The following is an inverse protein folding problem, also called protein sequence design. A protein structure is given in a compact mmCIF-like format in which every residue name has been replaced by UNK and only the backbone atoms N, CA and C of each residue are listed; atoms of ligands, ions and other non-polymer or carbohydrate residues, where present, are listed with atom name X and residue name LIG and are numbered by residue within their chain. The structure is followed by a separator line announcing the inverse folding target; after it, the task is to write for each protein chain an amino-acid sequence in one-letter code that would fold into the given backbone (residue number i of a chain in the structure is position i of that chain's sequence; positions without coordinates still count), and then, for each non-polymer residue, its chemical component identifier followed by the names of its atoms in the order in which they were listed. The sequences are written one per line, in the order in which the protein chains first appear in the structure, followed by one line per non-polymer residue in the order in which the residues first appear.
data_IF_730586076490
#
_entry.id   IF_730586076490
#
_cell.length_a   1.000
_cell.length_b   1.000
_cell.length_c   1.000
_cell.angle_alpha   90.00
_cell.angle_beta   90.00
_cell.angle_gamma   90.00
#
_symmetry.space_group_name_H-M   'P 1'
#
loop_
_entity.id
_entity.type
_entity.pdbx_description
1 polymer ?
#
# COMPACT_ATOMS: atom_id res chain seq x y z
N UNK A 1 -4.05 -54.40 46.96
CA UNK A 1 -3.91 -54.52 45.82
C UNK A 1 -3.27 -53.27 44.97
N UNK A 2 -2.26 -52.61 45.35
CA UNK A 2 -2.18 -50.97 45.30
C UNK A 2 -1.82 -50.69 43.58
N UNK A 3 -2.62 -49.53 42.85
CA UNK A 3 -2.38 -49.46 41.71
C UNK A 3 -1.23 -48.39 41.71
N UNK A 4 -0.64 -48.46 40.35
CA UNK A 4 0.44 -47.03 40.28
C UNK A 4 -0.12 -46.12 39.63
N UNK A 5 -0.56 -44.62 39.87
CA UNK A 5 -0.55 -43.24 39.34
C UNK A 5 0.65 -42.82 38.08
N UNK A 6 -0.18 -43.08 37.25
CA UNK A 6 1.04 -42.25 36.27
C UNK A 6 0.48 -41.05 36.13
N UNK A 7 1.36 -39.91 36.49
CA UNK A 7 1.10 -38.79 36.11
C UNK A 7 1.32 -38.74 34.53
N UNK A 8 0.29 -38.20 34.04
CA UNK A 8 0.90 -37.44 32.45
C UNK A 8 1.19 -35.97 32.63
N UNK A 9 2.58 -35.71 32.38
CA UNK A 9 3.19 -34.47 32.08
C UNK A 9 2.43 -33.96 30.34
N UNK A 10 1.58 -33.44 30.70
CA UNK A 10 0.79 -32.44 29.39
C UNK A 10 1.79 -31.15 29.23
N UNK A 11 2.74 -31.06 28.54
CA UNK A 11 3.78 -30.19 28.12
C UNK A 11 2.62 -28.91 27.49
N UNK A 12 2.49 -27.90 28.01
CA UNK A 12 1.99 -26.54 26.98
C UNK A 12 3.02 -26.27 26.34
N UNK A 13 2.50 -26.19 24.71
CA UNK A 13 3.66 -25.87 23.95
C UNK A 13 2.74 -24.76 23.88
N UNK A 14 3.32 -23.35 24.02
CA UNK A 14 3.16 -21.66 23.56
C UNK A 14 3.12 -21.96 22.77
N UNK A 15 2.32 -21.83 21.35
CA UNK A 15 2.24 -21.09 20.46
C UNK A 15 2.74 -19.66 20.13
N UNK A 16 3.50 -18.92 20.02
CA UNK A 16 3.82 -17.59 19.93
C UNK A 16 2.95 -17.31 18.75
N UNK A 17 1.73 -16.85 18.56
CA UNK A 17 1.25 -16.33 17.65
C UNK A 17 2.12 -15.44 16.83
N UNK A 18 2.51 -15.88 15.51
CA UNK A 18 3.89 -14.53 14.29
C UNK A 18 3.22 -13.58 14.84
N UNK A 19 3.38 -12.60 15.27
CA UNK A 19 2.51 -11.17 14.88
C UNK A 19 2.18 -10.97 13.20
N UNK A 20 1.32 -10.85 12.73
CA UNK A 20 1.31 -10.54 11.18
C UNK A 20 2.13 -9.40 10.89
N UNK A 21 2.16 -9.14 9.37
CA UNK A 21 2.77 -8.07 9.10
C UNK A 21 1.51 -7.21 8.82
N UNK A 22 1.33 -5.60 9.38
CA UNK A 22 0.30 -5.06 8.86
C UNK A 22 0.68 -4.09 8.02
N UNK A 23 0.10 -4.24 6.85
CA UNK A 23 0.10 -3.16 5.17
C UNK A 23 -1.11 -2.50 4.81
N UNK A 24 -1.36 -1.15 5.31
CA UNK A 24 -2.11 -0.08 4.72
C UNK A 24 -1.83 -0.02 3.15
N UNK A 25 -3.37 -0.29 2.53
CA UNK A 25 -2.69 0.02 1.12
C UNK A 25 -4.03 1.50 0.94
N UNK A 26 -2.78 2.60 0.82
CA UNK A 26 -3.69 4.04 0.89
C UNK A 26 -3.77 4.04 -0.60
N UNK A 27 -4.92 4.96 -0.79
CA UNK A 27 -4.83 5.79 -1.90
C UNK A 27 -6.41 6.38 -2.05
N UNK A 28 -6.71 6.94 -3.73
CA UNK A 28 -7.94 7.08 -3.96
C UNK A 28 -8.91 5.99 -4.63
N UNK A 29 -9.90 6.38 -5.88
CA UNK A 29 -9.82 5.48 -6.37
C UNK A 29 -9.72 4.42 -6.92
N UNK A 30 -8.30 4.79 -7.62
CA UNK A 30 -7.08 3.67 -7.97
C UNK A 30 -7.05 2.29 -7.26
N UNK A 31 -6.85 2.92 -5.57
CA UNK A 31 -7.24 1.78 -4.87
C UNK A 31 -8.21 1.14 -4.65
N UNK A 32 -9.09 2.09 -4.26
CA UNK A 32 -10.57 1.50 -3.97
C UNK A 32 -11.56 0.59 -5.04
N UNK A 33 -11.27 0.92 -6.05
CA UNK A 33 -12.03 0.48 -7.16
C UNK A 33 -12.08 -0.19 -8.30
N UNK A 34 -10.56 -0.56 -8.31
CA UNK A 34 -9.63 -1.30 -9.01
C UNK A 34 -9.44 -2.93 -8.84
N UNK A 35 -8.71 -3.52 -9.13
CA UNK A 35 -8.49 -4.88 -9.04
C UNK A 35 -6.82 -5.58 -9.07
N UNK A 36 -6.14 -4.51 -8.67
CA UNK A 36 -4.67 -4.89 -8.67
C UNK A 36 -4.63 -5.15 -7.08
N UNK A 37 -5.25 -4.78 -6.39
CA UNK A 37 -5.24 -5.56 -4.74
C UNK A 37 -5.38 -7.19 -5.10
N UNK A 38 -5.94 -7.78 -5.73
CA UNK A 38 -6.28 -8.75 -5.60
C UNK A 38 -5.07 -10.04 -6.08
N UNK A 39 -4.42 -9.21 -7.58
CA UNK A 39 -3.18 -9.28 -7.91
C UNK A 39 -2.23 -9.62 -7.21
N UNK A 40 -1.95 -8.18 -6.19
CA UNK A 40 -0.83 -8.74 -5.12
C UNK A 40 -1.34 -9.73 -4.06
N UNK A 41 -2.07 -10.09 -3.80
CA UNK A 41 -2.45 -10.81 -2.79
C UNK A 41 -2.39 -11.88 -3.44
N UNK A 42 -2.29 -12.67 -4.87
CA UNK A 42 -1.89 -13.50 -5.14
C UNK A 42 -0.32 -13.84 -5.50
N UNK A 43 0.33 -12.77 -5.52
CA UNK A 43 2.15 -12.87 -5.42
C UNK A 43 2.04 -12.97 -3.93
N UNK A 44 1.41 -12.12 -3.01
CA UNK A 44 1.99 -12.46 -1.46
C UNK A 44 1.57 -14.47 -1.27
N UNK A 45 0.43 -14.63 -1.85
CA UNK A 45 -0.16 -16.00 -1.35
C UNK A 45 1.00 -16.86 -2.06
N UNK A 46 2.17 -16.76 -3.08
CA UNK A 46 2.43 -17.42 -3.73
C UNK A 46 3.55 -17.29 -3.23
N UNK A 47 3.84 -16.35 -2.52
CA UNK A 47 5.30 -16.40 -1.75
C UNK A 47 5.50 -17.01 -0.69
N UNK A 48 3.82 -17.12 -0.54
CA UNK A 48 3.81 -18.52 1.06
C UNK A 48 3.50 -17.69 2.42
N UNK A 49 3.24 -15.88 1.72
CA UNK A 49 3.41 -15.04 2.81
C UNK A 49 1.82 -14.40 3.76
N UNK A 50 0.64 -15.03 2.78
CA UNK A 50 -0.75 -14.95 3.20
C UNK A 50 -0.97 -15.46 4.64
N UNK A 51 -0.48 -16.21 5.32
CA UNK A 51 -0.89 -16.09 6.60
C UNK A 51 0.27 -15.49 7.61
N UNK A 52 1.05 -14.42 7.16
CA UNK A 52 2.26 -13.24 7.99
C UNK A 52 1.89 -12.09 7.43
N UNK A 53 0.59 -11.84 6.42
CA UNK A 53 0.49 -10.28 6.22
C UNK A 53 -1.51 -10.27 6.70
N UNK A 54 -1.83 -8.66 6.98
CA UNK A 54 -2.82 -8.09 7.04
C UNK A 54 -2.92 -7.30 7.03
N UNK A 55 -3.73 -6.80 5.74
CA UNK A 55 -4.11 -5.97 4.91
C UNK A 55 -5.30 -4.81 6.49
N UNK A 56 -4.62 -3.47 6.09
CA UNK A 56 -5.22 -2.76 7.09
C UNK A 56 -5.65 -1.42 6.31
N UNK A 57 -6.68 -0.99 7.25
CA UNK A 57 -7.10 -0.02 6.60
C UNK A 57 -8.96 0.71 7.30
N UNK A 58 -9.95 1.33 7.03
CA UNK A 58 -11.31 1.86 7.18
C UNK A 58 -12.27 1.38 6.19
N UNK A 59 -11.81 0.40 5.00
CA UNK A 59 -12.52 0.21 3.99
C UNK A 59 -12.08 -0.91 3.72
N UNK A 60 -13.07 -1.57 3.25
CA UNK A 60 -12.92 -3.72 3.00
C UNK A 60 -13.99 -3.75 1.36
N UNK A 61 -14.04 -2.20 0.43
CA UNK A 61 -14.99 -2.82 -0.82
C UNK A 61 -13.86 -3.53 -2.11
N UNK A 62 -14.67 -4.28 -2.63
CA UNK A 62 -13.70 -4.87 -3.77
C UNK A 62 -15.20 -4.62 -5.12
N UNK A 63 -14.93 -4.36 -5.89
CA UNK A 63 -15.71 -4.31 -7.55
C UNK A 63 -16.27 -5.34 -7.64
N UNK A 64 -17.24 -6.19 -7.78
CA UNK A 64 -17.81 -7.04 -8.60
C UNK A 64 -16.96 -7.45 -9.56
N UNK A 65 -16.26 -6.69 -10.78
CA UNK A 65 -15.24 -7.13 -11.98
C UNK A 65 -14.07 -7.77 -11.74
N UNK A 66 -13.79 -8.26 -10.16
CA UNK A 66 -12.64 -7.95 -9.98
C UNK A 66 -12.52 -9.99 -9.13
N UNK A 67 -11.92 -10.62 -9.87
CA UNK A 67 -11.42 -11.75 -9.43
C UNK A 67 -10.87 -12.07 -7.97
N UNK A 68 -11.99 -12.41 -6.86
CA UNK A 68 -11.35 -12.34 -5.77
C UNK A 68 -10.80 -13.96 -4.95
N UNK A 69 -9.47 -13.81 -4.64
CA UNK A 69 -9.05 -15.10 -4.64
C UNK A 69 -9.25 -15.62 -3.19
N UNK A 70 -8.94 -17.04 -3.48
CA UNK A 70 -9.29 -17.36 -1.61
C UNK A 70 -8.12 -16.42 -0.77
N UNK A 71 -9.08 -16.63 0.79
CA UNK A 71 -8.43 -15.70 1.41
C UNK A 71 -8.14 -14.64 1.47
N UNK A 72 -8.41 -13.64 0.49
CA UNK A 72 -8.15 -12.61 0.32
C UNK A 72 -8.98 -11.64 1.68
N UNK A 73 -7.55 -10.66 1.98
CA UNK A 73 -7.85 -9.96 2.90
C UNK A 73 -8.39 -8.65 1.68
N UNK A 74 -9.78 -8.29 2.31
CA UNK A 74 -10.13 -7.15 1.50
C UNK A 74 -9.53 -5.60 1.67
N UNK A 75 -9.07 -5.46 3.33
CA UNK A 75 -8.99 -4.25 3.74
C UNK A 75 -7.84 -3.36 3.01
N UNK A 76 -8.48 -2.34 2.89
CA UNK A 76 -7.93 -1.17 2.13
C UNK A 76 -8.26 0.30 3.24
N UNK A 77 -6.99 1.62 2.60
CA UNK A 77 -7.54 2.66 2.86
C UNK A 77 -7.27 3.52 1.72
N UNK A 78 -8.06 3.13 0.93
CA UNK A 78 -8.70 3.70 -0.73
C UNK A 78 -9.78 4.10 -0.49
N UNK A 79 -9.96 6.06 -0.99
CA UNK A 79 -11.19 6.68 -1.13
C UNK A 79 -11.25 7.36 -2.57
N UNK A 80 -12.32 6.99 -3.02
CA UNK A 80 -12.46 7.53 -4.72
C UNK A 80 -12.69 8.92 -3.89
N UNK A 81 -11.84 9.85 -5.02
CA UNK A 81 -12.28 11.20 -5.61
C UNK A 81 -11.27 11.76 -4.78
N UNK A 82 -10.45 11.60 -3.24
CA UNK A 82 -10.20 12.56 -2.77
C UNK A 82 -8.69 12.70 -2.61
N UNK A 83 -8.17 13.91 -2.41
CA UNK A 83 -6.68 14.33 -2.27
C UNK A 83 -6.08 13.86 -1.54
N UNK A 84 -4.44 13.69 -1.90
CA UNK A 84 -3.43 14.21 -1.12
C UNK A 84 -3.84 15.12 0.17
N UNK A 85 -3.87 16.01 -0.55
CA UNK A 85 -4.19 17.86 0.18
C UNK A 85 -4.97 16.92 1.62
N UNK A 86 -5.84 16.46 1.26
CA UNK A 86 -7.25 16.79 2.47
C UNK A 86 -6.75 15.64 3.32
N UNK A 87 -6.12 14.24 2.88
CA UNK A 87 -5.87 13.06 3.35
C UNK A 87 -4.56 13.81 4.47
N UNK A 88 -3.82 14.40 3.90
CA UNK A 88 -2.59 14.65 4.85
C UNK A 88 -2.90 15.55 6.12
N UNK A 89 -3.92 16.44 6.16
CA UNK A 89 -4.15 17.25 7.04
C UNK A 89 -5.35 16.56 7.51
N UNK A 90 -5.99 15.87 7.53
CA UNK A 90 -7.21 15.31 8.17
C UNK A 90 -8.02 13.96 8.23
N UNK A 91 -6.68 13.14 7.83
CA UNK A 91 -7.42 11.24 7.60
C UNK A 91 -6.07 11.11 8.32
N UNK A 92 -4.77 10.99 7.56
CA UNK A 92 -3.62 10.29 7.95
C UNK A 92 -3.25 9.75 8.79
N UNK A 93 -3.33 10.52 10.34
CA UNK A 93 -2.93 10.73 11.25
C UNK A 93 -3.96 9.45 12.10
N UNK A 94 -5.26 9.62 12.40
CA UNK A 94 -6.33 8.89 12.34
C UNK A 94 -6.24 7.49 12.30
N UNK A 95 -5.88 7.27 10.91
CA UNK A 95 -5.90 6.17 10.47
C UNK A 95 -4.35 5.32 10.45
N UNK A 96 -3.36 5.77 10.67
CA UNK A 96 -1.86 5.31 10.93
C UNK A 96 -1.97 4.86 12.71
N UNK A 97 -2.74 5.95 13.12
CA UNK A 97 -2.79 5.36 14.69
C UNK A 97 -3.65 4.02 14.64
N UNK A 98 -4.82 4.45 14.47
CA UNK A 98 -5.62 2.88 14.67
C UNK A 98 -5.63 2.15 14.09
N UNK A 99 -4.42 1.84 13.04
CA UNK A 99 -4.31 0.16 12.38
C UNK A 99 -2.92 0.05 12.38
N UNK A 100 -2.12 1.50 13.63
CA UNK A 100 -0.73 1.73 13.34
C UNK A 100 0.69 0.34 12.20
N UNK A 101 0.28 0.79 10.52
CA UNK A 101 1.33 -0.16 9.70
C UNK A 101 2.49 -0.07 10.00
N UNK A 102 3.03 -1.30 9.68
CA UNK A 102 4.16 -1.83 9.25
C UNK A 102 4.99 -1.10 8.27
N UNK A 103 3.77 -1.40 6.83
CA UNK A 103 4.45 -0.99 5.47
C UNK A 103 2.87 0.19 5.30
N UNK A 104 3.34 1.28 4.66
CA UNK A 104 2.08 1.99 4.24
C UNK A 104 2.73 1.67 2.69
N UNK A 105 1.73 1.31 1.66
CA UNK A 105 1.94 1.54 0.20
C UNK A 105 0.56 2.88 -0.49
N UNK A 106 0.90 3.67 -0.93
CA UNK A 106 0.10 4.78 -1.52
C UNK A 106 0.75 4.99 -3.13
N UNK A 107 -0.74 5.47 -3.38
CA UNK A 107 -0.52 6.12 -4.66
C UNK A 107 -1.86 7.51 -4.56
N UNK A 108 -1.55 8.38 -4.58
CA UNK A 108 -2.30 9.90 -4.59
C UNK A 108 -2.12 10.76 -5.69
N UNK A 109 -2.30 11.55 -5.41
CA UNK A 109 -2.24 13.26 -6.28
C UNK A 109 -2.99 13.00 -7.81
N UNK A 110 -3.84 11.94 -8.04
CA UNK A 110 -4.44 12.54 -9.39
C UNK A 110 -5.65 13.55 -9.28
N UNK A 111 -6.44 13.10 -8.01
CA UNK A 111 -7.41 14.23 -7.92
C UNK A 111 -7.25 15.28 -7.67
N UNK A 112 -5.98 15.37 -6.48
CA UNK A 112 -5.31 16.88 -6.48
C UNK A 112 -5.05 17.68 -7.49
N UNK A 113 -4.69 16.80 -8.94
CA UNK A 113 -4.68 17.61 -10.12
C UNK A 113 -6.03 17.59 -10.66
N UNK A 114 -6.87 16.67 -11.02
CA UNK A 114 -8.06 16.88 -11.52
C UNK A 114 -8.75 17.56 -11.51
N UNK A 115 -8.92 17.31 -9.72
CA UNK A 115 -10.29 18.19 -9.06
C UNK A 115 -9.63 19.53 -8.51
N UNK A 116 -8.94 19.09 -7.60
CA UNK A 116 -8.16 20.27 -6.99
C UNK A 116 -7.55 21.59 -7.60
N UNK A 117 -6.96 20.86 -9.25
CA UNK A 117 -6.02 22.12 -9.34
C UNK A 117 -4.53 22.29 -8.98
N UNK A 118 -4.48 21.63 -7.83
CA UNK A 118 -3.30 21.59 -7.33
C UNK A 118 -1.91 21.64 -7.72
N UNK A 119 -0.92 22.57 -8.03
CA UNK A 119 0.70 22.55 -8.44
C UNK A 119 1.46 21.10 -7.79
N UNK A 120 2.37 20.72 -8.41
CA UNK A 120 3.25 19.52 -7.77
C UNK A 120 3.65 19.60 -6.37
N UNK A 121 4.04 21.43 -5.91
CA UNK A 121 4.39 21.62 -4.86
C UNK A 121 3.40 21.26 -3.70
N UNK A 122 2.11 21.77 -3.65
CA UNK A 122 1.27 21.37 -2.78
C UNK A 122 0.87 19.76 -2.77
N UNK A 123 1.17 18.86 -4.00
CA UNK A 123 0.99 17.60 -3.84
C UNK A 123 1.99 17.03 -3.03
N UNK A 124 3.57 17.42 -3.40
CA UNK A 124 4.63 16.90 -2.58
C UNK A 124 5.12 17.13 -1.36
N UNK A 125 4.23 18.68 -1.10
CA UNK A 125 3.88 19.14 0.58
C UNK A 125 3.37 18.01 1.39
N UNK A 126 1.76 17.69 0.63
CA UNK A 126 0.96 17.02 1.26
C UNK A 126 1.49 15.64 1.48
N UNK A 127 2.51 14.88 0.53
CA UNK A 127 3.36 13.55 0.58
C UNK A 127 4.10 13.88 1.91
N UNK A 128 5.11 14.87 2.26
CA UNK A 128 5.78 15.30 3.40
C UNK A 128 4.78 15.04 4.63
N UNK A 129 3.95 15.45 5.06
CA UNK A 129 3.13 15.68 5.46
C UNK A 129 2.05 14.30 6.61
N UNK A 130 1.96 13.73 5.18
CA UNK A 130 1.38 11.78 5.24
C UNK A 130 2.97 11.52 6.11
N UNK A 131 4.09 11.03 5.97
CA UNK A 131 5.12 10.35 5.78
C UNK A 131 5.07 10.80 7.21
N UNK A 132 4.89 12.46 7.81
CA UNK A 132 5.45 12.88 9.02
C UNK A 132 4.41 11.86 10.31
N UNK A 133 2.91 12.07 9.92
CA UNK A 133 1.95 11.30 10.45
C UNK A 133 2.07 9.57 10.82
N UNK A 134 2.69 9.31 9.17
CA UNK A 134 3.31 7.92 9.33
C UNK A 134 4.24 7.30 10.66
N UNK A 135 5.07 8.26 10.35
CA UNK A 135 6.41 7.96 11.17
C UNK A 135 6.03 8.18 12.25
N UNK A 136 5.13 9.63 12.71
CA UNK A 136 4.87 9.36 14.35
C UNK A 136 3.93 8.48 14.59
N UNK A 137 3.30 7.77 14.18
CA UNK A 137 2.81 7.13 14.46
C UNK A 137 3.43 5.19 14.89
N UNK A 138 4.26 5.23 13.67
CA UNK A 138 5.38 4.05 13.87
C UNK A 138 6.67 4.56 13.19
N UNK A 139 7.71 4.89 14.05
CA UNK A 139 8.84 5.68 13.74
C UNK A 139 10.03 4.24 12.14
N UNK A 140 9.45 3.05 12.49
CA UNK A 140 9.92 2.51 11.64
C UNK A 140 9.15 1.82 10.68
N UNK A 141 8.02 2.68 10.65
CA UNK A 141 7.16 2.11 9.07
C UNK A 141 8.06 2.27 7.94
N UNK A 142 7.99 1.54 6.87
CA UNK A 142 7.97 1.46 5.46
C UNK A 142 7.10 1.79 4.03
N UNK A 143 7.72 2.75 3.34
CA UNK A 143 6.73 3.17 2.72
C UNK A 143 7.16 3.00 1.10
N UNK A 144 5.86 2.44 0.51
CA UNK A 144 6.04 2.52 -0.67
C UNK A 144 5.28 3.69 -1.28
N UNK A 145 5.80 4.44 -2.07
CA UNK A 145 5.51 5.62 -2.82
C UNK A 145 5.55 5.41 -4.39
N UNK A 146 4.07 5.50 -4.83
CA UNK A 146 4.13 5.08 -6.15
C UNK A 146 4.10 6.27 -7.33
N UNK A 147 5.04 6.23 -8.63
CA UNK A 147 4.92 6.95 -9.79
C UNK A 147 3.49 6.97 -10.23
N UNK A 148 2.57 8.03 -9.97
CA UNK A 148 1.15 8.25 -10.38
C UNK A 148 1.27 7.71 -11.62
N UNK A 149 -0.21 6.78 -12.29
CA UNK A 149 -0.56 6.75 -13.51
C UNK A 149 -1.10 7.93 -14.44
N UNK A 150 -0.34 7.71 -15.80
CA UNK A 150 -0.68 8.90 -16.50
C UNK A 150 -2.08 9.17 -16.78
N UNK A 151 -3.37 9.98 -17.37
CA UNK A 151 -4.09 10.54 -17.51
C UNK A 151 -4.33 10.22 -19.36
N UNK A 152 -4.97 9.88 -19.86
CA UNK A 152 -4.90 9.81 -20.93
C UNK A 152 -4.54 10.92 -22.13
N UNK A 153 -4.65 11.85 -21.40
CA UNK A 153 -4.30 13.15 -22.12
C UNK A 153 -2.97 13.74 -21.49
N UNK A 154 -2.48 13.18 -20.86
CA UNK A 154 -1.27 13.42 -20.58
C UNK A 154 -0.72 14.30 -19.75
N UNK A 155 -1.62 14.80 -18.52
CA UNK A 155 -1.36 15.62 -18.02
C UNK A 155 0.43 16.06 -17.89
N UNK A 156 0.27 17.35 -17.69
CA UNK A 156 1.84 17.77 -17.19
C UNK A 156 2.01 17.62 -15.61
N UNK A 157 0.85 18.22 -15.05
CA UNK A 157 0.89 18.36 -13.67
C UNK A 157 1.25 17.30 -12.90
N UNK A 158 1.16 15.80 -13.49
CA UNK A 158 0.96 14.84 -13.21
C UNK A 158 2.49 13.60 -13.70
N UNK A 159 2.83 14.35 -14.47
CA UNK A 159 4.22 13.96 -15.22
C UNK A 159 5.15 14.35 -14.60
N UNK A 160 5.05 16.12 -14.34
CA UNK A 160 5.85 16.92 -13.44
C UNK A 160 5.84 16.25 -11.92
N UNK A 161 5.07 15.97 -11.29
CA UNK A 161 5.30 15.13 -9.99
C UNK A 161 5.69 13.94 -10.11
N UNK A 162 5.26 13.12 -10.89
CA UNK A 162 6.19 11.62 -11.24
C UNK A 162 7.92 12.20 -11.45
N UNK A 163 8.30 13.35 -12.02
CA UNK A 163 9.59 13.52 -12.08
C UNK A 163 10.32 13.96 -10.71
N UNK A 164 9.20 14.76 -9.46
CA UNK A 164 9.80 15.11 -8.33
C UNK A 164 10.15 14.46 -7.27
N UNK A 165 9.00 12.75 -7.34
CA UNK A 165 8.86 11.97 -6.67
C UNK A 165 10.56 11.23 -6.37
N UNK A 166 11.56 11.12 -7.06
CA UNK A 166 12.89 10.79 -6.70
C UNK A 166 13.71 11.07 -6.05
N UNK A 167 12.80 12.71 -6.25
CA UNK A 167 14.02 13.66 -5.40
C UNK A 167 13.73 14.29 -4.32
N UNK A 168 12.16 13.50 -4.16
CA UNK A 168 11.67 14.11 -2.75
C UNK A 168 11.93 12.46 -1.55
N UNK A 169 12.06 11.17 -2.09
CA UNK A 169 12.18 10.05 -1.93
C UNK A 169 13.73 9.95 -1.31
N UNK A 170 14.75 10.66 -2.53
CA UNK A 170 16.58 10.21 -1.91
C UNK A 170 16.60 11.51 -0.64
N UNK A 171 15.20 13.24 0.14
CA UNK A 171 15.22 13.44 0.65
C UNK A 171 14.83 12.96 2.17
N UNK A 172 13.88 11.65 2.03
CA UNK A 172 13.22 11.92 3.02
C UNK A 172 13.62 10.48 3.28
N UNK A 173 13.96 9.53 2.48
CA UNK A 173 14.45 8.03 2.84
C UNK A 173 15.28 7.66 3.83
N UNK A 174 15.31 7.00 4.66
CA UNK A 174 15.91 6.69 5.83
C UNK A 174 16.32 5.31 6.40
N UNK A 175 17.83 5.05 6.95
CA UNK A 175 17.32 3.53 7.70
C UNK A 175 16.48 3.17 8.19
N UNK A 176 15.76 3.65 9.32
CA UNK A 176 14.41 3.52 10.14
C UNK A 176 13.82 3.39 9.74
N UNK A 177 13.36 4.12 8.61
CA UNK A 177 12.26 4.20 7.95
C UNK A 177 11.99 4.47 6.56
N UNK A 178 12.50 3.41 5.52
CA UNK A 178 12.87 3.60 4.18
C UNK A 178 11.60 3.83 3.34
N UNK A 179 11.63 4.42 2.33
CA UNK A 179 10.99 5.40 1.45
C UNK A 179 11.57 4.48 0.00
N UNK A 180 10.32 4.05 -0.55
CA UNK A 180 11.31 3.47 -2.11
C UNK A 180 10.01 3.42 -2.92
N UNK A 181 10.23 3.89 -4.70
CA UNK A 181 9.38 3.68 -5.56
C UNK A 181 8.58 2.86 -6.46
N UNK A 182 7.68 2.10 -6.20
CA UNK A 182 6.95 1.81 -7.41
C UNK A 182 6.35 2.39 -8.41
N UNK A 183 7.38 2.35 -10.02
CA UNK A 183 7.39 3.03 -10.61
C UNK A 183 6.00 2.61 -11.81
N UNK A 184 4.69 2.79 -11.32
CA UNK A 184 3.45 2.62 -12.05
C UNK A 184 3.63 4.17 -13.35
N UNK A 185 4.61 5.16 -13.56
CA UNK A 185 4.42 5.96 -14.51
C UNK A 185 4.28 5.70 -16.33
N UNK A 186 4.19 6.25 -17.26
CA UNK A 186 4.23 6.20 -18.24
C UNK A 186 5.87 5.80 -18.90
N UNK A 187 6.29 6.25 -18.08
CA UNK A 187 7.76 5.92 -18.30
C UNK A 187 8.66 4.50 -18.14
N UNK A 188 7.63 4.06 -17.14
CA UNK A 188 7.55 2.76 -16.72
C UNK A 188 7.48 1.68 -17.85
N UNK A 189 6.11 2.39 -18.30
CA UNK A 189 5.38 1.66 -19.75
C UNK A 189 4.19 1.52 -19.26
N UNK A 190 3.37 2.33 -18.32
CA UNK A 190 1.75 2.36 -18.66
C UNK A 190 1.41 3.15 -19.65
N UNK A 191 0.26 2.41 -20.13
CA UNK A 191 0.22 2.96 -21.75
C UNK A 191 -1.44 3.31 -22.01
N UNK A 192 -1.81 4.25 -22.52
CA UNK A 192 -3.56 4.76 -22.47
C UNK A 192 -3.91 3.71 -22.91
N UNK A 193 -3.93 2.43 -23.51
CA UNK A 193 -4.69 1.39 -24.08
C UNK A 193 -4.86 0.73 -22.36
N UNK A 194 -3.99 0.99 -21.34
CA UNK A 194 -4.44 0.32 -20.23
C UNK A 194 -5.60 0.80 -19.13
N UNK A 195 -5.93 2.39 -19.69
CA UNK A 195 -7.27 3.32 -18.90
C UNK A 195 -8.51 2.77 -19.54
N UNK A 196 -9.56 2.61 -18.60
CA UNK A 196 -10.79 2.71 -18.76
C UNK A 196 -11.32 4.10 -19.28
N UNK A 197 -11.61 5.17 -18.67
CA UNK A 197 -12.36 6.34 -18.98
C UNK A 197 -10.96 7.68 -18.74
N UNK A 198 -9.66 7.11 -19.39
CA UNK A 198 -8.49 7.92 -19.37
C UNK A 198 -8.08 8.60 -17.99
N UNK A 199 -8.63 7.95 -16.59
CA UNK A 199 -8.03 8.14 -15.68
C UNK A 199 -7.81 7.02 -14.85
N UNK A 200 -8.80 5.92 -14.43
CA UNK A 200 -8.64 4.34 -14.22
C UNK A 200 -8.03 3.09 -14.49
N UNK A 201 -7.45 2.18 -14.28
CA UNK A 201 -7.15 1.19 -15.08
C UNK A 201 -7.71 0.21 -15.56
N UNK A 202 -7.79 -0.04 -16.52
CA UNK A 202 -8.72 -1.62 -16.63
C UNK A 202 -7.91 -2.86 -16.09
N UNK A 203 -8.29 -4.14 -16.64
CA UNK A 203 -7.67 -5.31 -16.31
C UNK A 203 -6.19 -4.87 -16.60
N UNK A 204 -5.30 -4.46 -17.52
CA UNK A 204 -4.59 -4.63 -18.34
C UNK A 204 -3.49 -3.58 -17.32
N UNK A 205 -3.93 -2.02 -16.87
CA UNK A 205 -3.48 -1.55 -15.90
C UNK A 205 -3.36 -2.00 -14.79
N UNK A 206 -4.06 -2.79 -14.39
CA UNK A 206 -4.33 -3.67 -12.79
C UNK A 206 -3.12 -4.51 -12.93
N UNK A 207 -2.83 -5.30 -13.97
CA UNK A 207 -1.93 -6.14 -14.08
C UNK A 207 -0.52 -5.62 -14.11
N UNK A 208 -0.30 -4.50 -14.81
CA UNK A 208 0.85 -3.81 -14.65
C UNK A 208 1.01 -2.94 -13.42
N UNK A 209 0.54 -2.01 -12.54
CA UNK A 209 0.28 -1.86 -11.18
C UNK A 209 0.78 -3.05 -10.33
N UNK A 210 0.13 -3.86 -10.36
CA UNK A 210 0.24 -5.48 -9.55
C UNK A 210 1.61 -5.48 -9.98
N UNK A 211 2.40 -5.82 -11.16
CA UNK A 211 3.65 -5.88 -11.84
C UNK A 211 4.76 -5.23 -10.55
N UNK A 212 3.99 -3.58 -10.64
CA UNK A 212 4.90 -2.84 -9.81
C UNK A 212 5.37 -2.65 -8.47
N UNK A 213 4.02 -2.78 -7.71
CA UNK A 213 3.71 -2.93 -6.41
C UNK A 213 4.10 -4.16 -5.67
N UNK A 214 3.71 -5.36 -6.15
CA UNK A 214 3.72 -6.31 -5.53
C UNK A 214 5.14 -6.87 -4.96
N UNK A 215 6.19 -6.94 -6.07
CA UNK A 215 7.47 -7.19 -5.82
C UNK A 215 7.94 -6.71 -4.55
N UNK A 216 7.84 -5.10 -4.57
CA UNK A 216 8.47 -4.17 -3.91
C UNK A 216 7.75 -4.12 -2.08
N UNK A 217 6.47 -4.71 -2.29
CA UNK A 217 5.47 -5.07 -1.06
C UNK A 217 6.37 -6.30 -0.28
N UNK A 218 6.31 -7.57 -1.54
CA UNK A 218 6.71 -8.89 -0.84
C UNK A 218 8.36 -8.28 -0.29
N UNK A 219 9.18 -7.83 -0.96
CA UNK A 219 10.49 -7.13 -0.70
C UNK A 219 10.46 -6.79 0.95
N UNK A 220 10.15 -5.42 1.32
CA UNK A 220 9.69 -4.84 2.69
C UNK A 220 8.78 -5.73 3.86
N UNK A 221 8.05 -6.76 3.08
CA UNK A 221 7.39 -7.87 4.33
C UNK A 221 8.37 -8.80 4.88
N UNK A 222 9.27 -9.77 3.95
CA UNK A 222 9.98 -10.14 4.43
C UNK A 222 10.98 -9.04 5.74
N UNK A 223 11.30 -7.78 4.74
CA UNK A 223 12.79 -7.20 5.83
C UNK A 223 11.72 -7.46 7.62
N UNK A 224 10.08 -6.65 7.03
CA UNK A 224 9.83 -6.49 8.46
C UNK A 224 9.53 -7.89 9.05
N UNK A 225 9.97 -9.22 8.71
CA UNK A 225 9.71 -10.45 9.44
C UNK A 225 11.02 -10.79 9.75
N UNK A 226 11.88 -10.47 8.87
CA UNK A 226 13.41 -10.75 9.31
C UNK A 226 14.35 -9.80 10.23
N UNK A 227 13.35 -8.78 10.47
CA UNK A 227 13.93 -8.02 11.81
C UNK A 227 13.35 -8.07 13.09
N UNK A 228 12.34 -8.73 13.13
CA UNK A 228 11.94 -9.41 14.76
C UNK A 228 12.16 -10.75 14.92
N UNK A 229 13.52 -11.37 14.68
CA UNK A 229 14.14 -12.09 15.51
C UNK A 229 15.12 -11.94 16.34
#
# INVERSE_FOLDING_TARGET
MKLPTFAFLAGLVAVTDAQQVKVMLLGDSITEITCWRTLVWDQITSAGLADSVDLVGSMDTLQSKCSRPQGFDPNHEGHSGWQAYDIARNNIAGWVQNAKPDIVQFMLGTNDVNLGKRDVGSIIGSYTMMLDAMRAANPRVKVIVDKVLPTSWNDPTIEALNNAIPGWVQQQTTAESPVVIADCSRAAGFTNAMLDDGVHPNSQGDEFIAGQIGPKLIELINDVRGGTK
#
